data_IF_426672867038
#
_entry.id   IF_426672867038
#
_cell.length_a   1.000
_cell.length_b   1.000
_cell.length_c   1.000
_cell.angle_alpha   90.00
_cell.angle_beta   90.00
_cell.angle_gamma   90.00
#
_symmetry.space_group_name_H-M   'P 1'
#
loop_
_entity.id
_entity.type
_entity.pdbx_description
1 polymer ?
#
# COMPACT_ATOMS: atom_id res chain seq x y z
N UNK A 1 8.82 11.09 -3.32
CA UNK A 1 9.24 10.01 -4.19
C UNK A 1 9.24 10.72 -6.00
N UNK A 2 9.85 9.89 -7.04
CA UNK A 2 9.49 10.51 -8.20
C UNK A 2 8.32 9.49 -8.99
N UNK A 3 8.16 8.36 -8.17
CA UNK A 3 7.26 7.66 -8.61
C UNK A 3 5.76 7.99 -9.38
N UNK A 4 5.59 8.84 -8.27
CA UNK A 4 3.80 8.88 -9.08
C UNK A 4 3.96 10.38 -10.29
N UNK A 5 4.92 10.90 -10.72
CA UNK A 5 5.24 11.28 -12.21
C UNK A 5 5.55 11.12 -13.06
N UNK A 6 5.77 9.74 -13.05
CA UNK A 6 6.24 8.65 -14.36
C UNK A 6 4.88 7.99 -14.93
N UNK A 7 4.49 8.29 -16.08
CA UNK A 7 3.42 7.47 -16.70
C UNK A 7 4.11 5.95 -16.73
N UNK A 8 3.72 5.45 -15.28
CA UNK A 8 3.61 3.82 -15.76
C UNK A 8 2.21 2.88 -14.69
N UNK A 9 2.49 1.77 -15.38
CA UNK A 9 1.35 1.06 -14.18
C UNK A 9 0.77 1.27 -12.61
N UNK A 10 1.99 1.31 -12.19
CA UNK A 10 1.90 1.57 -10.31
C UNK A 10 0.72 3.18 -10.52
N UNK A 11 0.79 4.03 -11.17
CA UNK A 11 -0.08 5.30 -10.99
C UNK A 11 -1.58 4.52 -12.33
N UNK A 12 -1.87 3.47 -12.47
CA UNK A 12 -2.72 3.37 -13.57
C UNK A 12 -2.60 3.77 -14.93
N UNK A 13 -1.77 5.07 -15.11
CA UNK A 13 -1.14 5.34 -16.46
C UNK A 13 -1.58 4.43 -17.78
N UNK A 14 -1.82 3.13 -18.02
CA UNK A 14 -1.12 2.11 -19.02
C UNK A 14 -2.79 1.77 -19.15
N UNK A 15 -3.73 2.16 -18.92
CA UNK A 15 -5.39 1.87 -19.06
C UNK A 15 -5.71 3.03 -19.39
N UNK A 16 -6.46 3.23 -20.36
CA UNK A 16 -7.74 4.40 -21.12
C UNK A 16 -8.91 4.64 -19.93
N UNK A 17 -9.08 4.88 -19.28
CA UNK A 17 -10.53 5.31 -18.28
C UNK A 17 -10.03 4.38 -17.23
N UNK A 18 -8.69 3.83 -16.63
CA UNK A 18 -8.72 3.88 -15.08
C UNK A 18 -8.16 5.00 -14.38
N UNK A 19 -8.38 4.43 -13.28
CA UNK A 19 -8.44 5.79 -12.10
C UNK A 19 -6.90 6.09 -12.20
N UNK A 20 -6.02 7.37 -12.45
CA UNK A 20 -4.69 7.60 -11.84
C UNK A 20 -4.35 7.62 -10.07
N UNK A 21 -4.29 6.47 -9.75
CA UNK A 21 -3.81 6.45 -8.53
C UNK A 21 -2.89 5.84 -8.15
N UNK A 22 -2.06 6.54 -7.20
CA UNK A 22 -0.14 5.62 -6.76
C UNK A 22 -0.49 4.63 -5.96
N UNK A 23 -0.78 3.74 -6.14
CA UNK A 23 -1.43 2.25 -5.41
C UNK A 23 -0.13 1.59 -4.47
N UNK A 24 1.37 1.38 -4.82
CA UNK A 24 2.01 0.56 -4.03
C UNK A 24 2.38 2.06 -2.63
N UNK A 25 2.74 0.30 -1.81
CA UNK A 25 3.47 1.07 -0.78
C UNK A 25 5.25 1.05 -0.50
N UNK A 26 5.89 2.43 -0.62
CA UNK A 26 7.47 2.20 -1.66
C UNK A 26 8.38 3.01 0.29
N UNK A 27 7.50 2.68 1.54
CA UNK A 27 8.75 2.35 2.54
C UNK A 27 9.14 1.28 2.71
N UNK A 28 9.71 -0.03 1.92
CA UNK A 28 10.37 -0.74 2.06
C UNK A 28 9.84 -1.93 2.86
N UNK A 29 10.09 -3.14 2.50
CA UNK A 29 10.00 -4.66 3.08
C UNK A 29 10.32 -5.11 4.12
N UNK A 30 11.12 -4.33 5.13
CA UNK A 30 11.95 -4.46 6.55
C UNK A 30 10.45 -3.31 7.10
N UNK A 31 10.18 -2.23 6.83
CA UNK A 31 9.23 -1.25 7.50
C UNK A 31 7.90 -1.88 7.39
N UNK A 32 7.07 -2.11 6.22
CA UNK A 32 6.17 -3.35 5.64
C UNK A 32 5.97 -4.47 6.83
N UNK A 33 7.18 -5.17 7.31
CA UNK A 33 7.39 -6.45 8.09
C UNK A 33 6.70 -6.18 9.54
N UNK A 34 7.55 -4.57 9.75
CA UNK A 34 7.60 -4.12 11.02
C UNK A 34 6.29 -3.60 11.43
N UNK A 35 5.60 -3.31 10.76
CA UNK A 35 4.42 -2.65 10.83
C UNK A 35 3.20 -3.59 10.98
N UNK A 36 3.18 -5.09 10.13
CA UNK A 36 2.19 -5.94 10.20
C UNK A 36 2.62 -6.95 11.37
N UNK A 37 3.69 -6.71 12.06
CA UNK A 37 4.07 -7.82 13.20
C UNK A 37 3.64 -6.45 14.31
N UNK A 38 3.83 -5.72 14.36
CA UNK A 38 3.21 -4.27 15.24
C UNK A 38 1.76 -4.64 15.26
N UNK A 39 0.49 -4.42 14.24
CA UNK A 39 -0.51 -5.02 14.08
C UNK A 39 -1.04 -6.08 14.92
N UNK A 40 -0.29 -7.64 14.64
CA UNK A 40 -0.54 -8.69 15.03
C UNK A 40 -0.22 -8.75 16.28
N UNK A 41 0.27 -8.22 16.70
CA UNK A 41 1.18 -8.38 18.83
C UNK A 41 -0.14 -7.85 19.08
N UNK A 42 -0.83 -6.21 18.70
CA UNK A 42 -1.59 -5.46 19.17
C UNK A 42 -3.04 -5.98 19.07
N UNK A 43 -3.17 -6.90 18.95
CA UNK A 43 -4.73 -7.74 19.00
C UNK A 43 -5.36 -7.43 17.82
N UNK A 44 -4.18 -7.61 16.06
CA UNK A 44 -4.95 -6.53 15.15
C UNK A 44 -5.45 -5.26 14.93
N UNK A 45 -5.24 -4.41 15.36
CA UNK A 45 -5.54 -3.27 15.75
C UNK A 45 -5.92 -3.29 14.02
N UNK A 46 -7.41 -1.93 14.20
CA UNK A 46 -7.74 -1.61 12.62
C UNK A 46 -8.52 -2.58 12.55
N UNK A 47 -8.62 -3.76 13.00
CA UNK A 47 -9.57 -4.89 12.59
C UNK A 47 -10.66 -4.96 13.68
N UNK A 48 -11.87 -4.92 12.96
CA UNK A 48 -13.15 -5.08 14.01
C UNK A 48 -13.04 -7.01 14.15
N UNK A 49 -13.13 -7.64 15.05
CA UNK A 49 -12.85 -9.24 15.49
C UNK A 49 -14.27 -9.18 16.03
N UNK A 50 -15.34 -10.49 15.05
CA UNK A 50 -16.50 -10.94 15.28
C UNK A 50 -16.18 -12.39 15.72
N UNK A 51 -17.05 -12.80 17.03
CA UNK A 51 -16.55 -14.25 16.67
C UNK A 51 -17.43 -15.06 15.73
#
# INVERSE_FOLDING_TARGET
>A
TLYPLANSWYLGANIPGKPRVFMPYVGGFHVYKQKCDAVAANSYDGFAMTR
#
